data_IF_632217745894
#
_entry.id   IF_632217745894
#
_cell.length_a   1.000
_cell.length_b   1.000
_cell.length_c   1.000
_cell.angle_alpha   90.00
_cell.angle_beta   90.00
_cell.angle_gamma   90.00
#
_symmetry.space_group_name_H-M   'P 1'
#
loop_
_entity.id
_entity.type
_entity.pdbx_description
1 polymer ?
#
# COMPACT_ATOMS: atom_id res chain seq x y z
N UNK A 1 -8.27 -7.46 27.17
CA UNK A 1 -8.64 -7.18 26.10
C UNK A 1 -8.75 -8.65 25.35
N UNK A 2 -8.94 -9.37 25.79
CA UNK A 2 -8.91 -10.84 26.01
C UNK A 2 -10.16 -11.81 25.21
N UNK A 3 -11.35 -11.57 25.28
CA UNK A 3 -12.47 -11.85 24.64
C UNK A 3 -12.21 -11.11 23.34
N UNK A 4 -12.73 -12.38 22.45
CA UNK A 4 -13.25 -11.58 21.22
C UNK A 4 -14.33 -10.82 20.52
N UNK A 5 -14.43 -10.63 19.57
CA UNK A 5 -15.75 -9.44 19.42
C UNK A 5 -17.02 -10.38 19.35
N UNK A 6 -17.85 -10.13 19.84
CA UNK A 6 -18.98 -11.04 19.00
C UNK A 6 -19.57 -10.82 17.94
N UNK A 7 -20.20 -11.25 17.08
CA UNK A 7 -20.64 -11.10 15.38
C UNK A 7 -21.71 -10.28 15.62
N UNK A 8 -22.48 -9.36 16.39
CA UNK A 8 -23.54 -8.44 16.00
C UNK A 8 -22.49 -6.89 16.10
N UNK A 9 -21.04 -7.38 16.28
CA UNK A 9 -20.54 -6.28 16.25
C UNK A 9 -20.03 -5.47 14.74
N UNK A 10 -20.29 -6.84 13.86
CA UNK A 10 -20.32 -6.44 12.59
C UNK A 10 -21.29 -6.28 12.02
N UNK A 11 -21.69 -5.03 11.54
CA UNK A 11 -22.69 -4.35 10.37
C UNK A 11 -22.33 -4.27 8.66
N UNK A 12 -21.06 -3.92 8.59
CA UNK A 12 -20.40 -3.57 6.88
C UNK A 12 -19.98 -5.06 6.63
N UNK A 13 -19.97 -6.67 6.93
CA UNK A 13 -19.28 -7.14 5.91
C UNK A 13 -19.70 -8.34 6.66
N UNK A 14 -20.00 -9.84 5.99
CA UNK A 14 -20.28 -10.65 6.25
C UNK A 14 -18.86 -11.54 6.70
N UNK A 15 -18.82 -12.87 7.66
CA UNK A 15 -17.90 -13.24 8.17
C UNK A 15 -17.18 -13.83 6.85
N UNK A 16 -15.74 -13.65 7.14
CA UNK A 16 -15.25 -14.79 6.46
C UNK A 16 -15.37 -15.97 5.93
N UNK A 17 -15.73 -16.58 7.36
CA UNK A 17 -16.42 -17.92 7.11
C UNK A 17 -17.72 -18.05 5.74
N UNK A 18 -18.48 -17.39 6.14
CA UNK A 18 -19.77 -17.15 5.61
C UNK A 18 -19.39 -16.47 4.15
N UNK A 19 -18.32 -15.94 3.54
CA UNK A 19 -18.10 -15.59 2.51
C UNK A 19 -17.98 -16.65 1.41
N UNK A 20 -18.21 -16.53 0.04
CA UNK A 20 -18.15 -17.54 -0.89
C UNK A 20 -16.93 -18.55 -0.96
N UNK A 21 -16.98 -19.19 -1.94
CA UNK A 21 -16.16 -20.36 -1.64
C UNK A 21 -15.43 -19.82 -3.30
N UNK A 22 -15.76 -19.11 -3.65
CA UNK A 22 -15.03 -18.75 -5.19
C UNK A 22 -14.87 -17.48 -5.11
N UNK A 23 -13.08 -17.51 -5.66
CA UNK A 23 -12.93 -16.06 -5.34
C UNK A 23 -13.06 -14.80 -5.96
N UNK A 24 -13.43 -13.52 -5.64
CA UNK A 24 -13.71 -12.47 -6.86
C UNK A 24 -12.67 -12.23 -7.18
N UNK A 25 -12.49 -11.67 -8.85
CA UNK A 25 -11.71 -10.76 -9.29
C UNK A 25 -11.98 -9.58 -9.59
N UNK A 26 -11.08 -8.28 -8.84
CA UNK A 26 -11.50 -7.20 -9.58
C UNK A 26 -10.12 -6.79 -10.11
N UNK A 27 -10.64 -5.21 -11.30
CA UNK A 27 -9.49 -4.12 -11.80
C UNK A 27 -9.56 -3.64 -11.08
N UNK A 28 -8.71 -2.26 -10.72
CA UNK A 28 -8.91 -0.99 -10.05
C UNK A 28 -8.44 -0.31 -10.85
N UNK A 29 -8.63 0.89 -11.64
CA UNK A 29 -7.80 1.93 -12.35
C UNK A 29 -7.61 2.80 -11.47
N UNK A 30 -6.37 3.62 -11.62
CA UNK A 30 -5.91 4.61 -11.32
C UNK A 30 -5.05 5.86 -12.07
N UNK A 31 -5.18 6.76 -11.72
CA UNK A 31 -4.79 7.72 -12.47
C UNK A 31 -4.01 9.64 -11.53
N UNK A 32 -3.19 9.60 -11.31
CA UNK A 32 -2.16 10.29 -10.51
C UNK A 32 -2.68 9.75 -9.00
N UNK A 33 -2.45 8.91 -8.64
CA UNK A 33 -2.74 8.08 -7.48
C UNK A 33 -4.19 8.20 -7.10
N UNK A 34 -5.45 8.41 -7.57
CA UNK A 34 -6.81 8.45 -7.15
C UNK A 34 -7.70 7.34 -8.50
N UNK A 35 -8.26 6.65 -7.34
CA UNK A 35 -8.86 5.19 -7.90
C UNK A 35 -10.29 6.04 -9.28
N UNK A 36 -10.16 5.78 -10.33
CA UNK A 36 -10.85 6.25 -11.63
C UNK A 36 -12.06 5.18 -11.91
N UNK A 37 -11.49 4.27 -12.02
CA UNK A 37 -12.73 2.73 -12.34
C UNK A 37 -12.45 0.87 -11.52
N UNK A 38 -13.37 0.61 -12.21
CA UNK A 38 -13.81 -0.71 -11.80
C UNK A 38 -13.88 -1.52 -12.49
N UNK A 39 -13.01 -2.45 -12.93
CA UNK A 39 -13.85 -3.46 -14.21
C UNK A 39 -13.49 -2.55 -15.22
N UNK A 40 -12.91 -1.83 -15.70
CA UNK A 40 -12.90 -0.69 -16.50
C UNK A 40 -14.20 0.24 -16.88
N UNK A 41 -14.84 0.33 -15.95
CA UNK A 41 -16.09 1.13 -15.77
C UNK A 41 -15.98 2.25 -14.98
N UNK A 42 -15.55 3.63 -15.48
CA UNK A 42 -15.40 4.93 -15.12
C UNK A 42 -16.59 5.12 -13.71
N UNK A 43 -16.04 5.21 -12.77
CA UNK A 43 -17.12 5.59 -11.86
C UNK A 43 -16.71 7.25 -10.98
N UNK A 44 -17.42 7.98 -9.76
CA UNK A 44 -17.12 8.91 -9.36
C UNK A 44 -16.78 8.25 -7.88
N UNK A 45 -15.71 9.27 -7.61
CA UNK A 45 -14.52 8.79 -6.20
C UNK A 45 -15.95 7.70 -4.90
N UNK A 46 -16.79 8.64 -4.97
CA UNK A 46 -17.74 7.85 -3.93
C UNK A 46 -18.94 6.82 -3.95
N UNK A 47 -18.78 6.66 -5.43
CA UNK A 47 -19.63 5.35 -5.97
C UNK A 47 -18.64 4.13 -6.35
N UNK A 48 -17.49 4.59 -6.65
CA UNK A 48 -16.45 3.46 -6.42
C UNK A 48 -15.94 3.32 -5.56
N UNK A 49 -16.31 4.04 -4.11
CA UNK A 49 -15.83 3.58 -2.89
C UNK A 49 -17.21 2.70 -2.25
N UNK A 50 -18.07 3.21 -2.57
CA UNK A 50 -19.44 2.29 -2.20
C UNK A 50 -19.41 0.25 -3.10
N UNK A 51 -18.85 0.54 -4.33
CA UNK A 51 -18.81 -0.75 -5.26
C UNK A 51 -17.49 -1.61 -4.30
N UNK A 52 -16.53 -1.06 -3.97
CA UNK A 52 -15.12 -1.37 -3.27
C UNK A 52 -15.38 -1.76 -1.47
N UNK A 53 -16.95 -1.35 -1.09
CA UNK A 53 -17.44 -1.37 0.18
C UNK A 53 -18.21 -2.77 0.02
N UNK A 54 -19.23 -2.53 -1.44
CA UNK A 54 -19.81 -3.92 -1.72
C UNK A 54 -19.04 -5.18 -1.81
N UNK A 55 -18.07 -5.02 -2.54
CA UNK A 55 -17.22 -6.23 -2.92
C UNK A 55 -16.13 -6.75 -1.61
N UNK A 56 -16.05 -5.52 -0.48
CA UNK A 56 -15.28 -6.06 0.36
C UNK A 56 -16.47 -6.69 1.49
N UNK A 57 -17.72 -6.31 1.42
CA UNK A 57 -18.49 -6.47 2.38
C UNK A 57 -18.86 -8.25 1.88
N UNK A 58 -18.97 -8.13 0.51
CA UNK A 58 -19.22 -9.71 -0.15
C UNK A 58 -18.36 -11.21 -0.32
N UNK A 59 -17.10 -10.25 0.77
CA UNK A 59 -15.69 -11.59 0.93
C UNK A 59 -15.23 -11.31 2.19
N UNK A 60 -15.90 -10.78 2.86
CA UNK A 60 -15.62 -10.54 4.37
C UNK A 60 -14.21 -9.49 4.61
N UNK A 61 -13.94 -8.88 4.51
CA UNK A 61 -12.88 -7.99 4.10
C UNK A 61 -12.68 -7.17 5.01
N UNK A 62 -11.55 -6.70 5.96
CA UNK A 62 -11.27 -5.24 6.39
C UNK A 62 -11.84 -5.03 7.48
N UNK A 63 -12.55 -6.09 8.35
CA UNK A 63 -12.28 -6.83 9.93
C UNK A 63 -11.13 -6.13 10.73
N UNK A 64 -10.87 -5.24 11.71
CA UNK A 64 -10.04 -4.89 11.99
C UNK A 64 -10.61 -5.07 13.73
N UNK A 65 -9.47 -5.64 14.50
CA UNK A 65 -9.29 -5.83 16.25
C UNK A 65 -8.00 -5.19 16.41
N UNK A 66 -8.13 -3.64 17.68
CA UNK A 66 -6.99 -3.04 17.75
C UNK A 66 -7.19 -2.01 19.35
N UNK A 67 -5.80 -2.28 20.01
CA UNK A 67 -5.85 -1.34 20.70
C UNK A 67 -4.72 -0.03 20.45
N UNK A 68 -5.43 0.36 20.48
CA UNK A 68 -4.86 1.93 20.05
C UNK A 68 -4.81 2.91 20.99
N UNK A 69 -3.61 4.08 20.96
CA UNK A 69 -3.35 5.03 21.82
C UNK A 69 -4.23 6.14 21.89
N UNK A 70 -5.13 6.20 22.61
CA UNK A 70 -5.68 7.64 22.26
C UNK A 70 -4.76 9.12 22.53
N UNK A 71 -5.08 10.48 21.70
CA UNK A 71 -4.24 11.50 22.01
C UNK A 71 -4.53 11.88 23.65
N UNK A 72 -5.90 11.53 24.00
CA UNK A 72 -5.76 12.37 25.18
C UNK A 72 -5.07 11.24 26.61
N UNK A 73 -3.96 10.14 26.17
CA UNK A 73 -3.43 9.18 26.98
C UNK A 73 -3.68 7.72 27.39
N UNK A 74 -5.22 7.63 27.12
CA UNK A 74 -5.31 6.09 27.32
C UNK A 74 -5.24 5.15 26.31
N UNK A 75 -5.18 3.93 26.51
CA UNK A 75 -5.44 2.92 25.68
C UNK A 75 -6.85 2.57 25.34
N UNK A 76 -7.30 2.34 24.14
CA UNK A 76 -8.79 1.71 23.96
C UNK A 76 -8.59 0.69 23.11
N UNK A 77 -9.66 -0.34 23.19
CA UNK A 77 -10.05 -1.19 22.02
C UNK A 77 -10.73 -0.86 21.23
N UNK A 78 -10.75 -1.00 19.91
CA UNK A 78 -11.66 -0.47 18.67
C UNK A 78 -11.88 -2.06 18.19
N UNK A 79 -12.74 -2.03 17.15
CA UNK A 79 -13.22 -3.17 16.58
C UNK A 79 -13.60 -2.27 15.04
N UNK A 80 -13.28 -2.43 13.72
CA UNK A 80 -13.35 -1.73 12.55
C UNK A 80 -13.69 -2.50 11.67
N UNK A 81 -14.43 -2.02 10.76
CA UNK A 81 -14.60 -2.50 9.36
C UNK A 81 -14.89 -1.37 8.30
N UNK A 82 -13.47 -1.51 7.26
CA UNK A 82 -13.04 -0.45 6.59
C UNK A 82 -12.89 -1.73 4.89
N UNK A 83 -13.80 -2.30 4.47
CA UNK A 83 -14.08 -3.12 3.48
C UNK A 83 -12.92 -2.51 2.40
N UNK A 84 -13.86 -1.31 1.65
CA UNK A 84 -13.24 -0.48 0.53
C UNK A 84 -11.74 0.26 0.96
N UNK A 85 -11.57 0.74 2.19
CA UNK A 85 -10.17 1.15 2.57
C UNK A 85 -9.20 -0.45 2.52
N UNK A 86 -9.63 -0.84 2.54
CA UNK A 86 -8.37 -2.38 2.95
C UNK A 86 -8.15 -2.67 1.52
N UNK A 87 -9.23 -3.04 0.64
CA UNK A 87 -8.98 -3.54 -1.16
C UNK A 87 -8.35 -1.87 -1.33
N UNK A 88 -8.54 -0.52 -1.14
CA UNK A 88 -8.19 0.65 -1.93
C UNK A 88 -6.88 0.55 -1.67
N UNK A 89 -6.59 0.16 -0.29
CA UNK A 89 -4.99 0.58 0.30
C UNK A 89 -4.25 -0.23 -0.46
N UNK A 90 -4.71 -1.76 -0.28
CA UNK A 90 -3.56 -2.74 -1.29
C UNK A 90 -3.47 -2.73 -2.99
N UNK A 91 -4.08 -2.55 -3.49
CA UNK A 91 -4.60 -1.75 -4.56
C UNK A 91 -3.42 -0.73 -4.81
N UNK A 92 -3.49 0.25 -4.16
CA UNK A 92 -3.01 1.89 -4.25
C UNK A 92 -1.67 1.44 -4.13
N UNK A 93 -1.23 0.37 -3.06
CA UNK A 93 0.48 0.58 -2.79
C UNK A 93 1.01 -0.73 -4.02
N UNK A 94 -0.16 -1.68 -4.08
CA UNK A 94 0.50 -2.04 -5.56
C UNK A 94 1.09 -1.15 -7.00
N UNK A 95 0.00 -0.56 -7.46
CA UNK A 95 0.06 0.44 -8.22
C UNK A 95 1.52 1.23 -8.21
N UNK A 96 1.87 1.78 -6.88
CA UNK A 96 2.89 2.43 -6.35
C UNK A 96 4.35 1.72 -6.60
N UNK A 97 4.03 0.29 -6.66
CA UNK A 97 5.57 -0.51 -6.46
C UNK A 97 5.76 -0.69 -7.90
N UNK A 98 5.09 -0.29 -9.24
CA UNK A 98 5.56 -0.23 -10.38
C UNK A 98 5.91 1.10 -11.01
N UNK A 99 5.16 2.20 -10.40
CA UNK A 99 4.82 3.30 -10.65
C UNK A 99 6.09 4.84 -9.74
N UNK A 100 6.50 4.56 -8.47
CA UNK A 100 7.53 5.08 -8.19
C UNK A 100 9.05 4.30 -7.90
N UNK A 101 9.42 5.53 -7.87
CA UNK A 101 11.36 5.45 -7.60
C UNK A 101 11.39 4.80 -6.24
N UNK A 102 12.59 4.29 -6.24
CA UNK A 102 12.86 3.57 -4.85
C UNK A 102 13.00 4.31 -3.84
N UNK A 103 13.43 5.38 -3.72
CA UNK A 103 14.20 6.37 -2.45
C UNK A 103 13.00 7.25 -2.28
N UNK A 104 11.97 7.64 -3.44
CA UNK A 104 10.74 8.43 -3.60
C UNK A 104 9.58 7.74 -2.68
N UNK A 105 9.62 5.81 -2.86
CA UNK A 105 8.77 5.79 -2.31
C UNK A 105 9.19 5.16 -0.57
N UNK A 106 10.49 5.03 -0.30
CA UNK A 106 11.28 4.98 0.68
C UNK A 106 10.68 6.21 1.78
N UNK A 107 10.98 7.50 1.08
CA UNK A 107 10.91 8.59 1.50
C UNK A 107 9.39 8.84 2.30
N UNK A 108 8.38 8.49 0.81
CA UNK A 108 6.76 8.41 1.17
C UNK A 108 6.71 7.88 2.56
N UNK A 109 7.00 6.85 2.84
CA UNK A 109 6.71 5.45 3.70
C UNK A 109 7.14 6.02 4.71
N UNK A 110 8.22 7.16 5.21
CA UNK A 110 8.96 7.71 6.19
C UNK A 110 8.00 8.64 7.07
N UNK A 111 7.20 9.17 6.19
CA UNK A 111 6.22 10.07 6.05
C UNK A 111 5.21 9.64 6.65
N UNK A 112 4.37 8.67 5.72
CA UNK A 112 3.06 8.27 5.97
C UNK A 112 2.70 8.21 7.74
N UNK A 113 3.18 7.71 8.14
CA UNK A 113 2.91 7.47 8.91
C UNK A 113 2.64 8.92 10.44
N UNK A 114 3.44 10.33 10.18
CA UNK A 114 3.85 11.40 10.91
C UNK A 114 1.91 11.70 10.35
N UNK A 115 1.60 11.62 8.78
CA UNK A 115 0.56 12.29 8.03
C UNK A 115 -0.85 11.51 8.97
N UNK A 116 -0.74 9.68 9.36
CA UNK A 116 -1.96 9.57 10.03
C UNK A 116 -2.03 9.81 11.33
N UNK A 117 -0.94 10.20 11.76
CA UNK A 117 -0.70 10.50 13.36
C UNK A 117 -1.26 11.75 13.52
N UNK A 118 -1.27 13.24 12.89
CA UNK A 118 -1.54 14.30 12.20
C UNK A 118 -3.48 14.02 12.33
N UNK A 119 -3.85 13.00 11.04
CA UNK A 119 -5.59 13.04 11.13
C UNK A 119 -5.49 12.68 12.37
N UNK A 120 -5.82 11.48 12.74
CA UNK A 120 -5.90 10.71 14.02
C UNK A 120 -5.88 11.85 15.69
N UNK A 121 -4.89 12.36 15.91
CA UNK A 121 -4.81 13.84 16.91
C UNK A 121 -6.17 14.55 16.36
N UNK A 122 -6.89 15.16 15.06
CA UNK A 122 -7.87 16.08 14.45
C UNK A 122 -6.68 16.89 14.13
N UNK A 123 -5.77 17.24 13.42
CA UNK A 123 -4.70 18.18 13.17
C UNK A 123 -4.91 18.17 11.64
N UNK A 124 -6.39 18.00 11.01
CA UNK A 124 -6.64 17.87 9.60
C UNK A 124 -6.13 19.19 9.30
N UNK A 125 -6.89 20.52 9.53
CA UNK A 125 -6.40 21.97 9.14
C UNK A 125 -4.70 21.92 10.04
N UNK A 126 -4.05 21.75 10.25
CA UNK A 126 -2.12 21.96 10.78
C UNK A 126 -2.02 22.12 9.32
N UNK A 127 -0.74 23.34 9.65
CA UNK A 127 0.29 23.31 8.42
C UNK A 127 1.40 22.51 8.16
N UNK A 128 1.42 21.60 9.03
CA UNK A 128 2.32 20.67 9.34
C UNK A 128 1.56 19.15 8.13
N UNK A 129 0.54 19.08 8.11
CA UNK A 129 -0.49 18.10 7.59
C UNK A 129 -0.58 18.65 5.97
N UNK A 130 -0.21 20.08 5.86
CA UNK A 130 -0.47 20.39 4.48
C UNK A 130 1.02 20.65 3.59
N UNK A 131 1.92 20.57 4.65
CA UNK A 131 3.20 20.30 3.90
C UNK A 131 3.45 18.92 3.54
N UNK A 132 2.75 18.27 4.28
CA UNK A 132 3.10 16.46 4.30
C UNK A 132 2.14 16.12 2.53
N UNK A 133 0.78 16.90 2.66
CA UNK A 133 -0.31 17.20 1.47
C UNK A 133 0.38 17.23 -0.04
N UNK A 134 1.08 18.19 -0.02
CA UNK A 134 1.68 18.65 -0.92
C UNK A 134 3.24 17.46 -1.36
N UNK A 135 3.87 16.96 -0.38
CA UNK A 135 4.99 15.82 -0.90
C UNK A 135 3.90 14.75 -1.29
N UNK A 136 2.74 14.28 -0.95
CA UNK A 136 1.95 13.13 -1.08
C UNK A 136 1.58 13.17 -2.50
N UNK A 137 0.88 14.85 -2.96
CA UNK A 137 0.96 14.84 -4.06
C UNK A 137 1.28 14.80 -5.22
N UNK A 138 2.67 15.43 -4.77
CA UNK A 138 3.86 15.53 -5.48
C UNK A 138 4.22 13.80 -6.07
N UNK A 139 4.55 12.87 -4.82
CA UNK A 139 4.45 11.90 -5.35
C UNK A 139 3.41 10.70 -6.26
N UNK A 140 2.12 10.86 -6.26
CA UNK A 140 1.32 10.90 -7.20
C UNK A 140 1.30 11.28 -8.50
N UNK A 141 1.97 11.98 -9.16
CA UNK A 141 1.68 12.85 -10.53
C UNK A 141 2.14 11.22 -11.37
N UNK A 142 2.95 10.60 -11.21
CA UNK A 142 2.71 9.01 -12.34
C UNK A 142 2.45 7.89 -11.68
N UNK A 143 1.59 7.73 -10.63
CA UNK A 143 0.88 6.72 -10.29
C UNK A 143 -0.74 6.63 -10.90
N UNK A 144 -0.52 5.73 -12.27
CA UNK A 144 -1.34 5.68 -13.20
C UNK A 144 -1.37 4.17 -13.52
N UNK A 145 -2.27 3.57 -13.72
CA UNK A 145 -2.06 2.24 -14.50
C UNK A 145 -3.68 1.50 -13.76
N UNK A 146 -3.73 -0.24 -13.82
CA UNK A 146 -4.70 -1.10 -13.07
C UNK A 146 -3.56 -2.20 -12.54
N UNK A 147 -4.60 -2.37 -11.78
CA UNK A 147 -4.21 -3.67 -10.51
C UNK A 147 -4.87 -4.46 -10.39
N UNK A 148 -4.90 -5.78 -10.72
CA UNK A 148 -5.65 -6.62 -10.52
C UNK A 148 -5.58 -7.38 -9.11
N UNK A 149 -6.89 -7.40 -8.30
CA UNK A 149 -6.80 -8.71 -6.88
C UNK A 149 -7.52 -9.56 -7.15
N UNK A 150 -7.42 -10.37 -6.19
CA UNK A 150 -8.41 -11.48 -5.83
C UNK A 150 -8.74 -11.60 -4.59
N UNK A 151 -10.39 -11.13 -4.29
CA UNK A 151 -10.89 -11.40 -2.89
C UNK A 151 -11.43 -12.42 -2.63
N UNK A 152 -10.66 -12.86 -1.50
CA UNK A 152 -11.04 -14.16 -1.04
C UNK A 152 -10.91 -14.17 0.41
N UNK A 153 -12.27 -14.82 1.24
CA UNK A 153 -12.57 -14.66 2.34
C UNK A 153 -11.60 -14.13 3.20
N UNK A 154 -12.24 -13.03 3.56
CA UNK A 154 -11.15 -11.66 4.41
C UNK A 154 -10.28 -11.48 3.59
N UNK A 155 -9.62 -11.79 2.57
CA UNK A 155 -8.89 -11.28 2.13
C UNK A 155 -8.23 -10.30 1.03
N UNK A 156 -7.32 -10.03 0.33
CA UNK A 156 -6.94 -9.13 -0.74
C UNK A 156 -5.61 -9.50 -1.13
N UNK A 157 -5.42 -9.96 -1.90
CA UNK A 157 -4.30 -10.90 -2.81
C UNK A 157 -4.24 -10.34 -4.24
N UNK A 158 -3.00 -9.31 -4.40
CA UNK A 158 -2.46 -8.69 -5.64
C UNK A 158 -2.06 -9.43 -6.78
N UNK A 159 -2.59 -9.87 -7.57
CA UNK A 159 -2.64 -10.81 -8.69
C UNK A 159 -2.31 -10.13 -10.12
N UNK A 160 -1.67 -8.94 -10.28
CA UNK A 160 -1.25 -8.25 -11.54
C UNK A 160 -1.33 -7.03 -11.22
N UNK A 161 -0.02 -6.27 -11.28
CA UNK A 161 -0.38 -4.34 -12.50
C UNK A 161 -0.22 -4.52 -13.63
N UNK A 162 -0.09 -3.72 -14.12
CA UNK A 162 0.18 -2.69 -16.10
C UNK A 162 -0.19 -0.86 -15.75
N UNK A 163 0.91 -0.80 -16.40
CA UNK A 163 0.94 0.83 -16.01
C UNK A 163 1.83 1.15 -17.42
N UNK A 164 1.10 1.96 -18.39
CA UNK A 164 1.97 3.09 -19.47
C UNK A 164 3.47 3.92 -18.87
N UNK A 165 3.34 3.87 -17.16
CA UNK A 165 4.32 4.51 -16.62
C UNK A 165 4.88 3.79 -15.45
N UNK A 166 5.45 2.46 -15.97
CA UNK A 166 6.09 1.35 -15.29
C UNK A 166 7.61 1.80 -15.48
N UNK A 167 8.57 1.63 -14.13
CA UNK A 167 9.61 1.79 -13.88
C UNK A 167 10.13 0.18 -13.80
N UNK A 168 9.16 -0.87 -14.08
CA UNK A 168 9.36 -2.51 -14.10
C UNK A 168 9.47 -2.47 -15.69
N UNK A 169 10.83 -3.01 -15.85
CA UNK A 169 11.06 -3.11 -17.24
C UNK A 169 11.96 -4.83 -17.10
N UNK A 170 10.84 -5.60 -18.63
CA UNK A 170 11.19 -6.97 -18.51
C UNK A 170 13.17 -6.56 -18.95
N UNK A 171 13.77 -6.13 -19.63
CA UNK A 171 14.38 -6.14 -20.26
C UNK A 171 15.88 -6.10 -19.49
N UNK A 172 15.37 -5.44 -18.25
CA UNK A 172 16.40 -5.07 -17.22
C UNK A 172 16.19 -6.22 -15.91
N UNK A 173 15.56 -7.25 -15.87
CA UNK A 173 15.57 -8.37 -15.02
C UNK A 173 15.39 -9.51 -15.50
N UNK A 174 15.31 -9.61 -17.22
CA UNK A 174 15.46 -11.10 -17.65
C UNK A 174 16.90 -11.56 -17.26
N UNK A 175 16.75 -12.75 -16.96
CA UNK A 175 18.34 -14.01 -17.36
C UNK A 175 18.23 -14.17 -18.74
N UNK A 176 17.57 -13.74 -19.57
CA UNK A 176 18.00 -14.44 -21.32
C UNK A 176 19.05 -13.13 -21.93
N UNK A 177 19.39 -12.73 -23.00
CA UNK A 177 19.89 -11.97 -23.53
C UNK A 177 18.87 -10.46 -23.30
N UNK A 178 19.74 -9.55 -22.49
CA UNK A 178 19.31 -8.35 -21.58
C UNK A 178 19.69 -7.34 -23.26
N UNK A 179 19.71 -7.64 -23.98
CA UNK A 179 20.47 -6.68 -25.09
C UNK A 179 21.77 -5.94 -24.84
N UNK A 180 22.54 -6.23 -23.35
CA UNK A 180 23.37 -5.01 -22.85
C UNK A 180 22.60 -4.05 -21.95
N UNK A 181 21.17 -4.63 -21.93
CA UNK A 181 20.52 -3.45 -20.61
C UNK A 181 21.28 -3.68 -19.43
N UNK A 182 22.04 -4.24 -18.90
CA UNK A 182 22.54 -3.95 -17.75
C UNK A 182 23.96 -4.91 -17.89
N UNK A 183 25.02 -3.74 -17.51
CA UNK A 183 26.22 -4.32 -17.09
C UNK A 183 26.57 -4.91 -15.55
N UNK A 184 26.09 -6.01 -15.72
CA UNK A 184 26.68 -7.04 -14.12
C UNK A 184 28.07 -6.83 -14.06
N UNK A 185 29.15 -6.25 -14.69
CA UNK A 185 30.41 -5.87 -13.75
C UNK A 185 30.46 -4.50 -13.09
N UNK A 186 29.44 -3.63 -13.24
CA UNK A 186 29.27 -2.32 -12.66
C UNK A 186 28.87 -2.72 -11.31
N UNK A 187 28.04 -3.96 -10.82
CA UNK A 187 27.75 -4.65 -9.27
C UNK A 187 29.00 -4.49 -8.52
N UNK A 188 30.13 -4.94 -9.52
CA UNK A 188 31.17 -5.20 -7.97
C UNK A 188 32.21 -4.10 -7.70
N UNK A 189 31.67 -3.01 -8.41
CA UNK A 189 32.27 -1.35 -8.37
C UNK A 189 31.40 -1.14 -6.97
N UNK A 190 29.92 -1.31 -7.04
CA UNK A 190 29.31 -0.38 -6.55
C UNK A 190 29.43 -1.20 -4.78
N UNK A 191 29.44 -2.93 -5.06
CA UNK A 191 29.16 -3.03 -3.69
C UNK A 191 30.81 -2.44 -2.94
N UNK A 192 31.01 -2.60 -3.66
CA UNK A 192 32.84 -2.38 -2.75
C UNK A 192 32.59 -1.09 -2.24
N UNK A 193 32.05 0.29 -3.52
CA UNK A 193 31.96 1.69 -2.22
C UNK A 193 31.14 1.38 -1.59
N UNK A 194 29.81 1.08 -1.85
CA UNK A 194 28.54 0.66 -0.73
C UNK A 194 28.91 0.16 0.46
N UNK A 195 30.04 -1.03 0.72
CA UNK A 195 30.62 -1.88 1.99
C UNK A 195 31.74 -1.10 2.14
N UNK A 196 32.14 0.23 1.75
CA UNK A 196 33.61 1.02 2.21
C UNK A 196 33.57 1.70 3.73
N UNK A 197 32.10 1.91 4.46
CA UNK A 197 32.07 2.97 4.95
C UNK A 197 31.61 1.44 6.52
N UNK A 198 31.06 0.40 6.24
CA UNK A 198 31.25 -0.60 7.35
C UNK A 198 32.58 -1.97 7.14
N UNK A 199 33.27 -1.67 6.11
CA UNK A 199 35.14 -2.17 6.18
C UNK A 199 35.69 -1.28 7.02
N UNK A 200 35.79 -0.03 6.98
CA UNK A 200 36.22 0.99 7.87
C UNK A 200 35.51 0.68 9.19
N UNK A 201 34.65 0.51 9.78
CA UNK A 201 33.88 0.11 11.19
C UNK A 201 34.74 -0.87 11.68
N UNK A 202 34.63 -2.25 10.52
CA UNK A 202 35.30 -3.41 10.97
C UNK A 202 36.73 -3.43 11.42
N UNK A 203 37.53 -2.75 10.69
CA UNK A 203 38.63 -2.55 10.29
C UNK A 203 38.96 -1.95 12.33
N UNK A 204 38.15 -1.11 12.33
CA UNK A 204 38.69 -0.08 13.68
C UNK A 204 38.20 -1.27 15.00
N UNK A 205 37.25 -2.04 15.13
CA UNK A 205 37.16 -3.31 16.08
C UNK A 205 38.05 -4.24 16.19
N UNK A 206 39.05 -4.49 14.91
CA UNK A 206 40.35 -5.05 14.89
C UNK A 206 41.09 -5.28 15.63
N UNK A 207 41.45 -3.34 15.85
CA UNK A 207 42.73 -2.84 16.32
C UNK A 207 42.76 -2.54 17.33
N UNK A 208 41.15 -2.38 18.37
CA UNK A 208 40.95 -2.60 19.35
C UNK A 208 40.98 -3.73 20.53
#
# INVERSE_FOLDING_TARGET
PWVEPPPYVYQRTIAPEDAPDTATYVEIGFRNGDPVAIDGKAMSPAVLFTELNRLGHDNGIGRLDLVENRFVGMKSRGVYETPGGTILLTAHRAIESITLDREAAHLKDSFITKYAELVYYGFWFSPEREMLQAMIDKSQEHVEGVVRLKLYKGNVIVVGRKSPKSLYSDALVTFEDDRGAYDQKDAAGFIRLNALRLRTLAARKRNS
#
